data_IF_141214195876
#
_entry.id   IF_141214195876
#
_cell.length_a   1.000
_cell.length_b   1.000
_cell.length_c   1.000
_cell.angle_alpha   90.00
_cell.angle_beta   90.00
_cell.angle_gamma   90.00
#
_symmetry.space_group_name_H-M   'P 1'
#
loop_
_entity.id
_entity.type
_entity.pdbx_description
1 polymer ?
#
# COMPACT_ATOMS: atom_id res chain seq x y z
N UNK A 1 -16.65 13.73 4.99
CA UNK A 1 -15.73 12.25 6.05
C UNK A 1 -14.88 11.64 4.79
N UNK A 2 -13.49 12.76 5.05
CA UNK A 2 -12.04 12.00 4.30
C UNK A 2 -11.68 11.20 4.69
N UNK A 3 -11.69 9.62 3.77
CA UNK A 3 -11.55 8.55 4.44
C UNK A 3 -9.80 8.11 3.57
N UNK A 4 -9.21 9.07 4.53
CA UNK A 4 -7.78 8.47 4.52
C UNK A 4 -7.87 7.15 4.17
N UNK A 5 -7.06 6.75 3.36
CA UNK A 5 -7.21 5.40 2.83
C UNK A 5 -5.79 4.70 4.22
N UNK A 6 -6.56 4.36 5.26
CA UNK A 6 -5.90 3.52 6.23
C UNK A 6 -4.85 2.82 5.82
N UNK A 7 -3.52 2.07 5.83
CA UNK A 7 -2.97 1.38 5.45
C UNK A 7 -3.44 -0.20 6.15
N UNK A 8 -4.00 -1.28 5.39
CA UNK A 8 -4.60 -2.60 5.79
C UNK A 8 -3.46 -2.63 6.67
N UNK A 9 -4.15 -3.20 7.74
CA UNK A 9 -3.09 -3.60 8.75
C UNK A 9 -3.04 -5.34 8.87
N UNK A 10 -2.72 -5.76 7.76
CA UNK A 10 -2.48 -7.17 7.34
C UNK A 10 -1.25 -7.92 7.24
N UNK A 11 -0.92 -8.80 7.85
CA UNK A 11 0.48 -9.28 7.71
C UNK A 11 1.27 -9.42 5.80
N UNK A 12 1.57 -8.95 5.69
CA UNK A 12 2.79 -8.29 4.38
C UNK A 12 3.60 -10.10 4.28
N UNK A 13 3.84 -10.95 3.22
CA UNK A 13 4.63 -12.46 3.23
C UNK A 13 5.21 -11.75 1.81
N UNK A 14 6.22 -12.04 2.19
CA UNK A 14 7.40 -11.30 0.78
C UNK A 14 8.51 -12.44 0.54
N UNK A 15 8.83 -12.72 -0.47
CA UNK A 15 9.71 -13.47 -0.73
C UNK A 15 11.31 -13.09 -0.04
N UNK A 16 11.65 -14.00 0.25
CA UNK A 16 13.35 -13.59 0.90
C UNK A 16 14.07 -12.59 -0.27
N UNK A 17 13.69 -12.24 -1.02
CA UNK A 17 15.08 -11.03 -1.90
C UNK A 17 14.15 -9.96 -1.36
N UNK A 18 12.77 -10.18 -1.70
CA UNK A 18 11.96 -8.79 -1.83
C UNK A 18 12.05 -8.21 -0.26
N UNK A 19 12.34 -9.30 0.61
CA UNK A 19 11.87 -8.91 2.16
C UNK A 19 13.11 -8.35 2.75
N UNK A 20 14.22 -8.62 1.80
CA UNK A 20 16.03 -7.99 2.55
C UNK A 20 15.91 -6.50 2.23
N UNK A 21 15.55 -6.23 0.93
CA UNK A 21 15.15 -4.52 0.41
C UNK A 21 14.47 -3.74 1.27
N UNK A 22 13.22 -4.07 1.94
CA UNK A 22 12.55 -3.16 2.49
C UNK A 22 13.16 -3.31 3.99
N UNK A 23 13.93 -4.15 4.56
CA UNK A 23 14.19 -4.32 5.78
C UNK A 23 15.57 -3.54 5.98
N UNK A 24 14.66 -2.77 7.33
CA UNK A 24 15.75 -1.50 8.34
C UNK A 24 16.26 -2.61 9.83
N UNK A 25 17.64 -2.28 9.34
CA UNK A 25 18.35 -3.49 10.37
C UNK A 25 19.29 -2.28 11.38
N UNK A 26 19.39 -0.66 11.08
CA UNK A 26 19.65 0.14 11.96
C UNK A 26 18.91 0.87 13.52
N UNK A 27 19.93 0.04 14.35
CA UNK A 27 18.79 0.71 15.81
C UNK A 27 18.29 2.08 16.01
N UNK A 28 19.31 2.70 15.36
CA UNK A 28 18.41 4.30 15.55
C UNK A 28 17.59 4.55 14.32
N UNK A 29 17.29 4.52 13.14
CA UNK A 29 16.22 4.05 12.28
C UNK A 29 15.09 3.43 12.60
N UNK A 30 15.55 2.05 13.35
CA UNK A 30 13.99 1.64 13.88
C UNK A 30 12.97 2.18 15.04
N UNK A 31 14.18 2.89 16.43
CA UNK A 31 13.94 3.59 16.78
C UNK A 31 13.31 5.01 16.25
N UNK A 32 13.37 5.62 15.58
CA UNK A 32 13.01 6.79 14.83
C UNK A 32 11.27 6.48 14.02
N UNK A 33 11.59 5.59 14.05
CA UNK A 33 9.97 4.65 13.05
C UNK A 33 8.96 4.22 13.72
N UNK A 34 9.65 3.69 15.39
CA UNK A 34 8.92 3.47 16.13
C UNK A 34 8.23 4.79 17.67
N UNK A 35 9.34 5.65 17.42
CA UNK A 35 9.00 6.85 18.25
C UNK A 35 8.14 7.65 17.13
N UNK A 36 8.03 7.63 16.03
CA UNK A 36 7.29 7.92 14.98
C UNK A 36 5.84 7.66 14.87
N UNK A 37 5.40 6.58 15.10
CA UNK A 37 4.13 5.73 15.29
C UNK A 37 3.63 6.10 16.88
N UNK A 38 4.29 6.28 17.69
CA UNK A 38 4.08 6.80 19.02
C UNK A 38 3.14 7.85 18.86
N UNK A 39 4.36 9.25 17.99
CA UNK A 39 3.87 10.14 18.22
C UNK A 39 2.24 10.67 17.10
N UNK A 40 2.38 9.87 16.24
CA UNK A 40 1.11 10.29 15.50
C UNK A 40 -0.37 9.07 16.13
N UNK A 41 0.13 7.96 17.23
CA UNK A 41 -0.92 7.57 17.71
C UNK A 41 -1.77 6.52 16.64
N UNK A 42 -0.77 5.79 15.66
CA UNK A 42 -1.33 4.66 14.67
C UNK A 42 -1.26 3.50 15.68
N UNK A 43 -2.95 3.47 14.53
CA UNK A 43 -3.01 1.53 15.36
C UNK A 43 -1.86 1.07 15.04
N UNK A 44 -1.85 -0.35 15.68
CA UNK A 44 -1.26 -1.32 15.72
C UNK A 44 -1.98 -3.06 15.74
N UNK A 45 -1.85 -3.71 14.35
CA UNK A 45 -2.74 -4.48 14.61
C UNK A 45 -1.27 -5.94 15.45
N UNK A 46 -2.08 -6.35 16.53
CA UNK A 46 -0.60 -7.10 16.71
C UNK A 46 -1.42 -8.79 16.56
N UNK A 47 -0.74 -9.46 15.88
CA UNK A 47 -0.81 -11.10 15.48
C UNK A 47 -0.42 -11.69 16.66
N UNK A 48 -1.08 -13.17 17.06
CA UNK A 48 -0.67 -13.68 17.81
C UNK A 48 -1.11 -14.90 17.74
N UNK A 49 -0.80 -16.34 18.03
CA UNK A 49 -1.62 -17.62 18.16
C UNK A 49 -1.23 -18.08 16.98
N UNK A 50 0.07 -18.05 16.08
CA UNK A 50 0.20 -18.45 14.74
C UNK A 50 0.04 -17.34 13.48
N UNK A 51 -0.70 -16.60 14.24
CA UNK A 51 -1.09 -15.38 12.88
C UNK A 51 -2.97 -15.67 12.87
N UNK A 52 -2.92 -16.22 13.85
CA UNK A 52 -4.60 -16.92 12.93
C UNK A 52 -5.52 -15.69 14.27
N UNK A 53 -5.32 -15.16 15.32
CA UNK A 53 -5.88 -14.13 16.01
C UNK A 53 -5.32 -12.56 15.80
N UNK A 54 -5.29 -11.49 16.05
CA UNK A 54 -5.13 -10.29 16.30
C UNK A 54 -6.28 -9.43 16.97
N UNK A 55 -5.21 -8.31 17.85
CA UNK A 55 -6.34 -7.39 18.62
C UNK A 55 -5.49 -5.54 18.33
N UNK A 56 -6.25 -5.24 18.35
CA UNK A 56 -5.91 -3.69 17.65
C UNK A 56 -5.51 -3.04 19.35
N UNK A 57 -4.50 -2.10 18.64
CA UNK A 57 -3.75 -1.76 20.20
C UNK A 57 -3.04 -0.53 19.38
N UNK A 58 -2.14 0.20 20.32
CA UNK A 58 -1.76 1.57 20.11
C UNK A 58 -0.19 1.07 20.79
N UNK A 59 0.62 2.15 20.43
CA UNK A 59 2.37 1.91 20.85
C UNK A 59 2.35 3.28 21.63
N UNK A 60 2.25 2.97 22.93
CA UNK A 60 2.72 3.55 23.81
C UNK A 60 3.91 4.44 24.13
N UNK A 61 5.02 3.94 23.67
CA UNK A 61 6.49 4.53 24.15
C UNK A 61 7.40 3.23 23.28
N UNK A 62 8.49 3.51 22.95
CA UNK A 62 9.87 2.89 22.27
C UNK A 62 11.26 3.59 22.57
N UNK A 63 11.93 2.88 23.33
CA UNK A 63 13.08 2.90 23.48
C UNK A 63 14.31 2.72 23.15
N UNK A 64 15.68 2.40 23.85
CA UNK A 64 16.40 1.36 23.11
C UNK A 64 16.22 -0.20 23.35
N UNK A 65 15.82 0.07 23.95
CA UNK A 65 15.55 -2.20 24.25
C UNK A 65 13.84 -2.34 24.38
N UNK A 66 13.85 -1.94 24.51
CA UNK A 66 11.63 -2.07 24.76
C UNK A 66 10.65 -1.35 23.65
N UNK A 67 9.87 -1.81 23.46
CA UNK A 67 8.43 -1.28 22.95
C UNK A 67 7.43 -1.60 23.85
N UNK A 68 6.64 -0.38 24.30
CA UNK A 68 5.41 -0.61 24.70
C UNK A 68 3.88 -0.43 24.27
N UNK A 69 3.21 -1.13 24.16
CA UNK A 69 1.88 -1.54 23.55
C UNK A 69 0.89 -1.32 24.74
N UNK A 70 -0.04 -0.97 24.47
CA UNK A 70 -1.71 -1.25 25.29
C UNK A 70 -2.30 -2.36 25.74
N UNK A 71 -2.65 -2.58 26.52
CA UNK A 71 -3.31 -3.94 26.69
C UNK A 71 -4.56 -4.24 25.83
N UNK A 72 -5.28 -5.34 25.82
CA UNK A 72 -6.11 -5.55 25.54
C UNK A 72 -7.57 -5.15 26.29
N UNK A 73 -8.72 -4.93 26.12
CA UNK A 73 -9.73 -4.59 26.93
C UNK A 73 -10.64 -6.36 27.53
N UNK A 74 -10.15 -6.98 26.58
CA UNK A 74 -10.53 -8.54 26.59
C UNK A 74 -8.95 -9.56 28.05
N UNK A 75 -9.31 -9.64 29.05
CA UNK A 75 -8.52 -10.63 29.42
C UNK A 75 -8.56 -11.75 29.09
N UNK A 76 -9.08 -12.27 27.75
CA UNK A 76 -8.80 -13.70 27.33
C UNK A 76 -7.50 -13.50 26.65
N UNK A 77 -7.72 -12.13 26.01
CA UNK A 77 -6.87 -11.74 24.61
C UNK A 77 -5.22 -11.47 25.49
N UNK A 78 -5.28 -10.75 26.08
CA UNK A 78 -4.09 -10.94 26.86
C UNK A 78 -3.27 -12.23 27.15
N UNK A 79 -4.22 -12.96 27.85
CA UNK A 79 -3.50 -14.22 28.34
C UNK A 79 -2.98 -15.14 27.49
N UNK A 80 -3.97 -14.91 25.92
CA UNK A 80 -3.30 -15.66 24.63
C UNK A 80 -1.90 -15.25 24.06
N UNK A 81 -1.93 -13.69 24.37
CA UNK A 81 -0.66 -12.82 23.55
C UNK A 81 0.44 -13.21 24.42
N UNK A 82 -0.06 -13.48 25.71
CA UNK A 82 1.19 -13.59 26.78
C UNK A 82 1.92 -14.87 27.19
N UNK A 83 1.26 -16.05 26.10
CA UNK A 83 1.36 -17.18 26.03
C UNK A 83 2.05 -17.46 24.54
N UNK A 84 2.15 -16.76 23.72
CA UNK A 84 2.35 -16.82 22.53
C UNK A 84 4.05 -16.74 22.01
N UNK A 85 4.75 -17.55 21.41
CA UNK A 85 5.80 -17.73 20.92
C UNK A 85 6.24 -16.42 19.93
N UNK A 86 5.70 -16.45 18.95
CA UNK A 86 5.46 -15.50 17.59
C UNK A 86 4.84 -14.65 17.93
N UNK A 87 4.93 -13.36 18.09
CA UNK A 87 3.87 -12.16 17.88
C UNK A 87 4.26 -11.04 16.34
N UNK A 88 3.47 -11.00 15.69
CA UNK A 88 3.56 -10.44 14.82
C UNK A 88 3.13 -8.42 15.03
N UNK A 89 4.02 -7.62 14.80
CA UNK A 89 3.71 -6.33 14.80
C UNK A 89 2.68 -5.93 13.35
N UNK A 90 2.13 -5.38 12.93
CA UNK A 90 2.06 -4.60 12.09
C UNK A 90 1.15 -3.30 12.30
N UNK A 91 2.27 -2.48 12.00
CA UNK A 91 1.38 -0.36 11.38
C UNK A 91 1.74 0.11 10.58
N UNK A 92 1.42 1.06 10.48
CA UNK A 92 2.06 2.53 9.68
C UNK A 92 3.05 3.75 10.19
N UNK A 93 3.83 3.94 9.41
CA UNK A 93 4.63 5.25 9.99
C UNK A 93 4.53 6.19 8.27
N UNK A 94 4.63 7.14 8.68
CA UNK A 94 4.33 8.31 7.28
C UNK A 94 3.56 7.59 6.02
N UNK A 95 2.30 6.92 6.42
CA UNK A 95 1.83 5.48 5.16
C UNK A 95 2.60 4.97 4.31
N UNK A 96 3.16 4.47 5.01
CA UNK A 96 4.38 3.34 5.03
C UNK A 96 4.26 1.87 6.16
N UNK A 97 3.85 0.77 5.49
CA UNK A 97 3.70 -0.29 6.50
C UNK A 97 4.54 -0.55 7.15
N UNK A 98 4.65 -0.87 8.52
CA UNK A 98 5.78 -1.29 9.39
C UNK A 98 5.41 -2.60 9.58
N UNK A 99 6.40 -3.79 9.72
CA UNK A 99 6.08 -4.97 10.31
C UNK A 99 6.88 -5.62 11.13
N UNK A 100 6.77 -6.20 11.98
CA UNK A 100 8.23 -6.49 12.36
C UNK A 100 7.49 -8.15 13.20
N UNK A 101 8.32 -8.97 13.85
CA UNK A 101 8.50 -10.17 14.87
C UNK A 101 8.66 -9.88 16.02
N UNK A 102 8.41 -10.54 17.17
CA UNK A 102 8.83 -10.38 18.63
C UNK A 102 8.69 -12.20 19.01
N UNK A 103 9.37 -12.78 19.37
CA UNK A 103 9.19 -13.86 20.07
C UNK A 103 8.93 -13.78 21.69
N UNK A 104 9.22 -12.77 22.02
CA UNK A 104 8.48 -12.66 23.42
C UNK A 104 7.93 -11.57 23.91
N UNK A 105 6.81 -11.30 24.89
CA UNK A 105 6.00 -10.43 25.03
C UNK A 105 5.71 -10.50 26.64
N UNK A 106 5.80 -9.90 26.87
CA UNK A 106 5.51 -9.89 28.51
C UNK A 106 4.25 -8.41 29.13
N UNK A 107 3.99 -9.06 30.45
CA UNK A 107 3.00 -7.69 31.15
C UNK A 107 3.97 -6.79 31.83
N UNK A 108 3.92 -5.61 31.61
CA UNK A 108 4.94 -4.48 32.03
C UNK A 108 4.46 -3.24 32.48
N UNK A 109 4.70 -2.26 33.40
CA UNK A 109 3.97 -0.94 33.57
C UNK A 109 5.03 -0.15 32.84
N UNK A 110 4.03 0.95 32.43
CA UNK A 110 4.88 1.84 31.21
C UNK A 110 4.08 3.53 31.90
N UNK A 111 4.41 4.36 32.59
CA UNK A 111 4.35 4.80 33.56
C UNK A 111 2.95 5.39 33.76
N UNK A 112 2.55 3.81 34.92
CA UNK A 112 2.22 3.79 35.53
C UNK A 112 0.77 3.12 35.14
N UNK A 113 0.53 2.62 33.93
CA UNK A 113 -0.38 1.95 33.27
C UNK A 113 0.05 0.31 33.05
N UNK A 114 -0.97 -0.35 33.07
CA UNK A 114 -0.75 -1.92 32.39
C UNK A 114 -0.53 -1.66 30.91
N UNK A 115 0.94 -2.47 30.52
CA UNK A 115 0.90 -2.51 28.94
C UNK A 115 2.12 -3.87 28.25
N UNK A 116 1.74 -3.93 27.14
CA UNK A 116 2.55 -5.16 27.02
C UNK A 116 4.33 -4.83 26.49
N UNK A 117 5.09 -5.32 26.93
CA UNK A 117 6.29 -4.88 26.89
C UNK A 117 7.08 -6.24 25.60
N UNK A 118 7.70 -5.44 24.54
CA UNK A 118 8.34 -6.48 23.65
C UNK A 118 9.70 -5.66 23.38
N UNK A 119 10.75 -7.36 23.33
CA UNK A 119 12.04 -6.10 23.14
C UNK A 119 12.00 -5.70 21.94
N UNK A 120 13.13 -4.54 21.15
CA UNK A 120 12.87 -3.95 20.02
C UNK A 120 13.44 -4.63 19.20
N UNK A 121 13.25 -4.60 17.98
CA UNK A 121 13.59 -6.03 17.20
C UNK A 121 14.87 -5.53 16.53
N UNK A 122 15.85 -6.56 16.21
CA UNK A 122 16.92 -6.40 15.57
C UNK A 122 16.32 -6.32 13.99
N UNK A 123 15.16 -6.18 13.19
CA UNK A 123 14.62 -5.37 12.11
C UNK A 123 13.40 -5.06 11.92
N UNK A 124 12.98 -4.33 11.36
CA UNK A 124 11.84 -4.49 10.74
C UNK A 124 11.22 -4.02 9.35
N UNK A 125 10.37 -4.32 8.82
CA UNK A 125 10.13 -4.15 7.37
C UNK A 125 9.87 -2.75 7.78
N UNK A 126 9.94 -1.98 6.23
CA UNK A 126 9.60 -0.78 5.94
C UNK A 126 9.19 -0.56 4.69
N UNK A 127 7.95 -1.06 4.72
CA UNK A 127 7.25 -1.39 2.85
C UNK A 127 7.22 -0.17 2.09
N UNK A 128 8.20 0.87 1.67
CA UNK A 128 8.15 1.88 1.13
C UNK A 128 8.12 1.59 -0.83
N UNK A 129 7.30 0.22 -1.50
CA UNK A 129 7.55 0.06 -2.74
C UNK A 129 7.24 0.80 -4.21
N UNK A 130 7.22 2.26 -3.31
CA UNK A 130 6.45 3.09 -4.41
C UNK A 130 7.86 4.32 -4.43
N UNK A 131 8.15 4.45 -5.86
CA UNK A 131 9.15 5.76 -6.19
C UNK A 131 8.27 7.23 -6.48
N UNK A 132 6.80 6.79 -7.03
CA UNK A 132 6.28 7.63 -7.09
C UNK A 132 4.62 7.47 -6.23
N UNK A 133 4.41 8.97 -6.14
CA UNK A 133 2.89 9.11 -5.55
C UNK A 133 1.98 8.84 -6.96
N UNK A 134 0.77 8.61 -6.27
CA UNK A 134 -0.29 8.16 -7.25
C UNK A 134 -1.58 8.96 -7.08
N UNK A 135 -2.40 9.73 -7.78
CA UNK A 135 -3.55 10.02 -7.47
C UNK A 135 -4.74 9.18 -8.26
N UNK A 136 -6.02 9.17 -7.02
CA UNK A 136 -6.84 8.49 -7.71
C UNK A 136 -7.30 9.48 -8.99
N UNK A 137 -7.97 8.95 -10.08
CA UNK A 137 -8.74 9.54 -11.21
C UNK A 137 -10.23 9.69 -10.48
N UNK A 138 -10.88 11.07 -10.59
CA UNK A 138 -12.19 11.17 -10.10
C UNK A 138 -13.26 10.76 -11.60
N UNK A 139 -14.20 10.09 -10.77
CA UNK A 139 -15.27 9.31 -11.04
C UNK A 139 -16.10 10.03 -12.13
N UNK A 140 -16.16 11.54 -12.23
CA UNK A 140 -16.78 12.54 -12.92
C UNK A 140 -15.89 13.07 -14.00
N UNK A 141 -14.31 12.59 -14.14
CA UNK A 141 -13.44 12.70 -15.16
C UNK A 141 -12.88 11.87 -15.67
N UNK A 142 -13.55 10.94 -15.90
CA UNK A 142 -12.96 9.30 -16.01
C UNK A 142 -11.56 9.55 -17.32
N UNK A 143 -10.82 9.30 -16.86
CA UNK A 143 -9.62 8.77 -17.95
C UNK A 143 -10.12 7.21 -18.61
N UNK A 144 -9.47 6.85 -20.06
CA UNK A 144 -9.67 5.34 -20.30
C UNK A 144 -7.91 5.65 -21.05
N UNK A 145 -7.59 4.20 -21.19
CA UNK A 145 -6.34 3.55 -21.63
C UNK A 145 -6.82 3.13 -23.02
N UNK A 146 -6.33 3.94 -24.38
CA UNK A 146 -7.13 3.36 -25.55
C UNK A 146 -5.35 2.45 -25.78
N UNK A 147 -5.78 1.15 -25.91
CA UNK A 147 -4.33 -0.01 -26.53
C UNK A 147 -4.94 -0.44 -27.68
N UNK A 148 -3.37 -0.03 -28.77
CA UNK A 148 -3.92 -0.50 -30.16
C UNK A 148 -4.13 -2.10 -30.22
N UNK A 149 -4.91 -2.55 -31.44
CA UNK A 149 -4.85 -3.43 -31.59
C UNK A 149 -4.27 -4.58 -32.07
N UNK A 150 -3.00 -5.20 -31.86
CA UNK A 150 -2.18 -6.11 -32.59
C UNK A 150 -2.80 -6.85 -34.02
N UNK A 151 -2.47 -6.40 -34.88
CA UNK A 151 -2.62 -7.17 -35.96
C UNK A 151 -3.15 -8.28 -36.09
N UNK A 152 -4.59 -9.01 -36.57
CA UNK A 152 -5.34 -10.03 -35.92
C UNK A 152 -5.58 -9.95 -35.07
N UNK A 153 -5.63 -9.49 -33.83
CA UNK A 153 -6.54 -9.32 -32.88
C UNK A 153 -7.79 -8.40 -32.55
N UNK A 154 -9.06 -9.41 -32.31
CA UNK A 154 -9.98 -8.44 -31.97
C UNK A 154 -9.77 -7.00 -31.10
N UNK A 155 -10.24 -5.53 -31.79
CA UNK A 155 -9.93 -4.74 -31.32
C UNK A 155 -10.63 -5.28 -29.31
N UNK A 156 -9.93 -4.53 -28.56
CA UNK A 156 -10.55 -4.24 -27.26
C UNK A 156 -11.42 -3.88 -27.05
N UNK A 157 -12.69 -4.54 -27.16
CA UNK A 157 -14.15 -4.09 -26.98
C UNK A 157 -14.82 -2.80 -26.27
N UNK A 158 -13.84 -2.73 -25.10
CA UNK A 158 -13.54 -1.60 -24.36
C UNK A 158 -12.44 -0.80 -23.63
N UNK A 159 -11.84 0.13 -23.92
CA UNK A 159 -11.06 0.60 -23.22
C UNK A 159 -11.08 1.10 -22.37
N UNK A 160 -10.27 0.22 -21.12
CA UNK A 160 -10.13 0.37 -19.73
C UNK A 160 -9.98 1.48 -19.69
N UNK A 161 -10.95 1.54 -17.92
CA UNK A 161 -10.64 3.13 -17.78
C UNK A 161 -9.41 2.93 -16.29
N UNK A 162 -9.09 4.09 -16.10
CA UNK A 162 -7.88 4.40 -15.31
C UNK A 162 -8.71 4.83 -14.18
N UNK A 163 -8.27 4.38 -13.15
CA UNK A 163 -8.54 4.18 -11.86
C UNK A 163 -7.20 5.12 -10.80
N UNK A 164 -6.19 5.00 -10.93
CA UNK A 164 -5.06 5.46 -10.05
C UNK A 164 -4.15 5.85 -11.67
N UNK A 165 -3.45 6.83 -11.07
CA UNK A 165 -2.15 7.71 -12.10
C UNK A 165 -1.12 7.77 -11.12
N UNK A 166 0.07 7.29 -11.59
CA UNK A 166 1.00 7.95 -11.03
C UNK A 166 2.21 8.07 -12.20
N UNK A 167 3.63 8.75 -11.56
CA UNK A 167 4.72 8.97 -12.71
C UNK A 167 5.09 7.79 -13.02
N UNK A 168 5.02 6.77 -12.68
CA UNK A 168 5.56 5.41 -12.85
C UNK A 168 4.92 4.07 -13.38
N UNK A 169 3.58 4.81 -13.74
CA UNK A 169 2.08 3.46 -14.41
C UNK A 169 0.88 4.07 -13.64
N UNK A 170 0.11 2.99 -14.35
CA UNK A 170 -1.57 3.38 -14.05
C UNK A 170 -1.98 1.97 -13.52
N UNK A 171 -2.90 1.98 -12.72
CA UNK A 171 -4.18 1.12 -12.47
C UNK A 171 -5.16 0.87 -13.47
N UNK A 172 -5.58 0.26 -14.02
CA UNK A 172 -6.55 -0.05 -15.13
C UNK A 172 -7.73 -0.70 -14.41
N UNK A 173 -9.22 -0.43 -14.53
CA UNK A 173 -10.19 -1.20 -14.85
C UNK A 173 -10.59 -1.76 -16.12
N UNK A 174 -10.81 -3.26 -15.80
CA UNK A 174 -11.47 -4.03 -16.61
C UNK A 174 -12.44 -4.95 -16.52
N UNK A 175 -13.70 -4.83 -17.42
CA UNK A 175 -14.29 -6.23 -17.46
C UNK A 175 -13.41 -7.40 -16.95
N UNK A 176 -14.68 -8.58 -15.82
CA UNK A 176 -14.14 -9.52 -15.21
C UNK A 176 -12.97 -10.34 -15.83
N UNK A 177 -13.94 -10.83 -17.38
CA UNK A 177 -13.92 -11.15 -17.91
C UNK A 177 -12.81 -11.23 -19.41
N UNK A 178 -12.48 -10.41 -19.13
CA UNK A 178 -10.80 -9.58 -19.89
C UNK A 178 -10.18 -10.71 -19.36
N UNK A 179 -9.58 -11.22 -20.63
CA UNK A 179 -8.26 -12.11 -20.65
C UNK A 179 -7.04 -12.31 -21.23
N UNK A 180 -7.60 -10.22 -21.76
CA UNK A 180 -6.20 -10.39 -22.30
C UNK A 180 -5.09 -9.74 -21.34
N UNK A 181 -5.67 -8.95 -20.20
CA UNK A 181 -4.58 -8.25 -19.13
C UNK A 181 -4.12 -9.66 -18.27
N UNK A 182 -2.91 -9.66 -18.50
CA UNK A 182 -2.08 -11.01 -18.09
C UNK A 182 -0.74 -10.36 -17.50
N UNK A 183 -0.46 -10.84 -15.86
CA UNK A 183 1.63 -9.98 -15.54
C UNK A 183 2.11 -10.81 -16.53
N UNK A 184 2.81 -10.09 -16.83
CA UNK A 184 4.56 -9.58 -17.57
C UNK A 184 3.82 -9.48 -19.34
N UNK A 185 2.42 -9.19 -19.62
CA UNK A 185 2.12 -8.52 -20.81
C UNK A 185 2.83 -7.47 -20.89
N UNK A 186 3.37 -7.43 -22.07
CA UNK A 186 3.76 -5.67 -22.64
C UNK A 186 2.25 -5.24 -23.92
N UNK A 187 1.98 -4.06 -23.38
CA UNK A 187 1.46 -3.50 -24.77
C UNK A 187 1.87 -1.75 -24.88
N UNK A 188 2.47 -1.86 -26.19
CA UNK A 188 3.20 -0.88 -26.98
C UNK A 188 2.18 0.46 -27.26
N UNK A 189 2.81 1.70 -27.90
CA UNK A 189 1.78 2.91 -28.02
C UNK A 189 0.32 2.77 -27.84
N UNK A 190 0.03 2.65 -25.69
CA UNK A 190 -0.73 2.85 -25.54
C UNK A 190 -1.23 4.57 -25.53
N UNK A 191 -2.62 4.88 -25.54
CA UNK A 191 -2.93 6.33 -25.25
C UNK A 191 -3.42 6.90 -24.71
N UNK A 192 -3.44 7.58 -23.62
CA UNK A 192 -4.07 8.79 -22.25
C UNK A 192 -4.45 9.68 -22.98
N UNK A 193 -5.67 10.08 -23.05
CA UNK A 193 -6.09 11.81 -23.36
C UNK A 193 -6.28 12.29 -22.19
N UNK A 194 -5.03 13.01 -21.41
CA UNK A 194 -4.90 14.29 -20.49
C UNK A 194 -5.24 15.54 -20.83
N UNK A 195 -6.58 15.43 -19.97
CA UNK A 195 -7.51 17.04 -20.45
C UNK A 195 -6.85 17.77 -19.75
N UNK A 196 -6.62 19.20 -21.02
CA UNK A 196 -6.21 20.02 -21.04
C UNK A 196 -4.85 20.10 -21.28
N UNK A 197 -3.74 18.85 -21.42
CA UNK A 197 -2.96 18.75 -21.88
C UNK A 197 -2.58 18.08 -22.93
N UNK A 198 -3.31 17.47 -23.04
CA UNK A 198 -2.82 16.41 -24.67
C UNK A 198 -2.85 14.88 -24.22
N UNK A 199 -2.25 14.30 -25.46
CA UNK A 199 -2.22 12.51 -25.45
C UNK A 199 -0.75 12.26 -25.15
N UNK A 200 -1.09 11.68 -23.72
CA UNK A 200 0.32 10.31 -23.44
C UNK A 200 0.26 9.12 -24.19
N UNK A 201 1.45 9.34 -24.54
CA UNK A 201 1.71 8.29 -25.76
C UNK A 201 2.40 7.15 -24.64
N UNK A 202 2.23 5.77 -24.30
CA UNK A 202 3.71 5.49 -23.40
C UNK A 202 3.39 3.82 -23.68
N UNK A 203 4.45 3.31 -23.60
CA UNK A 203 4.07 1.67 -23.62
C UNK A 203 4.33 1.21 -22.18
N UNK A 204 2.66 0.01 -21.66
CA UNK A 204 3.07 -0.32 -19.92
C UNK A 204 3.25 -1.68 -20.11
N UNK A 205 3.31 -2.04 -19.01
CA UNK A 205 3.36 -3.68 -18.85
C UNK A 205 2.76 -4.03 -17.62
N UNK A 206 2.07 -5.16 -17.50
CA UNK A 206 1.25 -5.22 -17.01
C UNK A 206 1.67 -6.12 -15.60
N UNK A 207 2.13 -5.27 -14.41
CA UNK A 207 2.83 -6.02 -13.27
C UNK A 207 2.11 -6.87 -12.06
N UNK A 208 0.60 -6.75 -11.85
CA UNK A 208 0.23 -7.63 -11.06
C UNK A 208 -1.68 -7.38 -11.72
N UNK A 209 -2.30 -8.61 -11.30
CA UNK A 209 -3.85 -8.33 -11.33
C UNK A 209 -4.60 -8.47 -10.38
N UNK A 210 -5.47 -7.99 -9.76
CA UNK A 210 -6.56 -8.32 -9.07
C UNK A 210 -7.99 -8.23 -9.35
N UNK A 211 -8.68 -8.91 -8.57
CA UNK A 211 -10.22 -8.88 -8.76
C UNK A 211 -10.87 -7.66 -7.49
N UNK A 212 -11.52 -6.60 -7.84
CA UNK A 212 -12.02 -5.72 -7.08
C UNK A 212 -13.84 -6.19 -7.29
N UNK A 213 -14.22 -5.15 -6.57
CA UNK A 213 -16.10 -5.12 -6.31
C UNK A 213 -16.11 -3.96 -6.31
N UNK A 214 -16.48 -3.29 -7.06
CA UNK A 214 -16.78 -2.06 -7.14
C UNK A 214 -18.11 -1.20 -6.39
N UNK A 215 -18.14 -0.24 -5.43
CA UNK A 215 -19.32 0.35 -4.78
C UNK A 215 -20.75 -0.27 -5.19
N UNK A 216 -21.12 -0.57 -6.44
CA UNK A 216 -22.38 -1.11 -7.02
C UNK A 216 -22.29 -1.76 -7.23
N UNK A 217 -21.50 -2.92 -6.57
CA UNK A 217 -21.72 -4.29 -6.17
C UNK A 217 -21.30 -5.46 -7.54
N UNK A 218 -20.82 -4.40 -8.09
CA UNK A 218 -19.66 -4.81 -10.17
C UNK A 218 -18.85 -5.71 -9.60
N UNK A 219 -18.32 -6.96 -9.56
CA UNK A 219 -17.41 -7.83 -9.91
C UNK A 219 -16.12 -7.15 -11.18
N UNK A 220 -14.97 -6.61 -11.11
CA UNK A 220 -14.27 -6.05 -12.00
C UNK A 220 -12.85 -6.44 -11.92
N UNK A 221 -11.86 -6.67 -12.92
CA UNK A 221 -10.33 -6.94 -12.62
C UNK A 221 -10.23 -5.66 -12.67
N UNK A 222 -8.75 -5.35 -11.80
CA UNK A 222 -7.77 -4.42 -11.63
C UNK A 222 -6.56 -4.61 -12.37
N UNK A 223 -5.63 -4.20 -13.42
CA UNK A 223 -4.34 -4.75 -13.63
C UNK A 223 -3.54 -3.45 -13.31
N UNK A 224 -2.80 -3.31 -12.86
CA UNK A 224 -1.65 -2.62 -12.36
C UNK A 224 -0.80 -2.70 -13.46
N UNK A 225 -0.33 -1.65 -13.66
CA UNK A 225 0.75 -1.44 -15.12
C UNK A 225 1.57 -0.47 -14.90
N UNK A 226 3.08 -0.65 -15.21
CA UNK A 226 3.74 0.42 -15.68
C UNK A 226 4.31 1.14 -16.81
N UNK A 227 5.03 2.15 -16.53
CA UNK A 227 5.07 2.90 -17.73
C UNK A 227 6.71 2.38 -18.26
N UNK A 228 6.98 1.55 -19.55
CA UNK A 228 8.40 1.51 -19.65
C UNK A 228 9.05 2.34 -20.75
N UNK A 229 9.60 2.98 -19.93
CA UNK A 229 10.92 3.75 -21.11
C UNK A 229 9.96 5.19 -21.64
N UNK A 230 8.81 5.65 -20.76
CA UNK A 230 8.56 6.89 -20.95
C UNK A 230 9.71 8.19 -21.59
N UNK A 231 9.27 8.37 -22.80
CA UNK A 231 10.35 9.63 -22.94
C UNK A 231 9.81 10.86 -22.24
N UNK A 232 11.22 11.64 -22.43
CA UNK A 232 11.13 12.78 -21.52
C UNK A 232 9.96 13.72 -21.53
N UNK A 233 9.85 14.21 -23.02
CA UNK A 233 8.28 14.92 -23.49
C UNK A 233 7.28 14.15 -22.88
N UNK A 234 6.84 13.04 -22.55
CA UNK A 234 5.68 12.14 -22.02
C UNK A 234 5.89 11.88 -20.47
N UNK A 235 6.76 12.66 -20.11
CA UNK A 235 7.30 12.27 -18.49
C UNK A 235 6.48 13.68 -18.22
N UNK A 236 7.45 14.87 -18.54
CA UNK A 236 6.46 16.07 -18.42
C UNK A 236 5.49 16.29 -18.52
N UNK A 237 4.64 16.20 -19.56
CA UNK A 237 3.29 15.97 -19.66
C UNK A 237 2.37 15.25 -18.40
N UNK A 238 3.18 14.21 -18.23
CA UNK A 238 2.26 13.24 -16.86
C UNK A 238 2.57 13.97 -15.52
N UNK A 239 3.66 14.51 -15.61
CA UNK A 239 4.01 15.52 -14.50
C UNK A 239 3.06 16.37 -14.40
N UNK A 240 2.76 17.51 -15.46
CA UNK A 240 1.87 18.88 -15.23
C UNK A 240 0.60 18.25 -15.13
N UNK A 241 -0.05 16.85 -15.83
CA UNK A 241 -1.23 16.58 -15.57
C UNK A 241 -1.15 16.09 -13.82
N UNK A 242 -0.56 15.38 -13.04
CA UNK A 242 -0.49 14.95 -11.93
C UNK A 242 -0.20 16.36 -11.02
N UNK A 243 0.50 17.28 -11.49
CA UNK A 243 0.45 18.52 -10.19
C UNK A 243 -1.18 18.99 -10.69
N UNK A 244 -1.61 19.19 -11.88
CA UNK A 244 -2.80 19.76 -11.79
C UNK A 244 -4.18 18.92 -11.31
N UNK A 245 -4.39 17.75 -11.15
CA UNK A 245 -4.91 16.96 -10.66
C UNK A 245 -4.79 17.09 -9.01
N UNK A 246 -3.56 16.80 -8.44
CA UNK A 246 -3.11 17.55 -7.16
C UNK A 246 -3.97 18.47 -6.44
N UNK A 247 -3.60 19.38 -7.11
CA UNK A 247 -4.26 21.06 -6.92
C UNK A 247 -5.74 20.56 -6.91
N UNK A 248 -6.70 20.29 -8.01
CA UNK A 248 -7.80 20.03 -7.64
C UNK A 248 -8.40 19.71 -6.99
N UNK A 249 -7.62 18.14 -6.35
CA UNK A 249 -7.94 17.40 -5.17
C UNK A 249 -7.73 18.20 -3.54
N UNK A 250 -7.16 19.58 -3.86
CA UNK A 250 -6.71 20.01 -2.52
C UNK A 250 -7.89 21.35 -2.60
N UNK A 251 -8.37 21.98 -3.83
CA UNK A 251 -9.48 22.64 -3.77
C UNK A 251 -10.99 22.35 -3.70
N UNK A 252 -11.23 21.06 -3.32
CA UNK A 252 -12.31 20.69 -3.51
C UNK A 252 -12.47 19.85 -1.56
N UNK A 253 -11.60 19.94 -0.77
CA UNK A 253 -11.80 19.89 0.01
C UNK A 253 -11.98 21.13 1.25
#
# INVERSE_FOLDING_TARGET
>A
MTTTKDIPLKIELLSDGEDSEFRIHSNKEIQSILRGIVRTGALVALYYDNENDFILTTLLGADEQNVWLNVSSRETDNRRILSSHKIIFVSSHLQVKVQFVAHRIENAWFKNQNAFSLPIPDSLLHLQRRDYFRLLVPVKKPLTCVIPARPGASLLKNCPTIMDIGGGGVALVCQEHDTEFQPGKVYSACHILLPNIGTLTATILVKNIFIITMQNGEVKKRAGCEFIHLSGTMAIMLQRYLTQLQSENLTQR
#
